data_IF_833807500262
#
_entry.id   IF_833807500262
#
_cell.length_a   1.000
_cell.length_b   1.000
_cell.length_c   1.000
_cell.angle_alpha   90.00
_cell.angle_beta   90.00
_cell.angle_gamma   90.00
#
_symmetry.space_group_name_H-M   'P 1'
#
loop_
_entity.id
_entity.type
_entity.pdbx_description
1 polymer ?
#
# COMPACT_ATOMS: atom_id res chain seq x y z
N UNK A 1 -3.28 -16.19 -13.17
CA UNK A 1 -2.17 -16.52 -11.57
C UNK A 1 -1.03 -16.48 -11.93
N UNK A 2 0.13 -16.27 -13.06
CA UNK A 2 1.34 -16.34 -13.35
C UNK A 2 1.30 -14.46 -13.43
N UNK A 3 0.09 -13.83 -13.84
CA UNK A 3 0.80 -12.24 -13.20
C UNK A 3 0.37 -11.92 -12.14
N UNK A 4 -0.61 -12.68 -11.51
CA UNK A 4 -0.43 -12.14 -9.81
C UNK A 4 0.63 -12.55 -9.31
N UNK A 5 1.33 -13.28 -9.28
CA UNK A 5 2.70 -14.18 -8.78
C UNK A 5 3.34 -13.01 -9.42
N UNK A 6 3.85 -12.76 -10.04
CA UNK A 6 5.02 -11.77 -10.88
C UNK A 6 4.71 -10.41 -10.19
N UNK A 7 3.30 -9.74 -10.06
CA UNK A 7 3.08 -8.36 -9.14
C UNK A 7 3.21 -8.59 -7.77
N UNK A 8 3.42 -9.93 -6.99
CA UNK A 8 3.48 -10.26 -5.51
C UNK A 8 5.66 -10.49 -5.40
N UNK A 9 5.99 -11.21 -6.41
CA UNK A 9 7.37 -11.41 -6.48
C UNK A 9 8.48 -9.40 -6.66
N UNK A 10 7.73 -9.10 -7.41
CA UNK A 10 7.77 -7.75 -7.32
C UNK A 10 8.59 -7.22 -6.08
N UNK A 11 10.06 -6.60 -5.81
CA UNK A 11 10.43 -5.82 -4.82
C UNK A 11 9.94 -4.16 -4.63
N UNK A 12 9.11 -4.44 -4.32
CA UNK A 12 8.15 -2.83 -4.28
C UNK A 12 8.60 -2.60 -2.73
N UNK A 13 9.08 -1.66 -2.17
CA UNK A 13 9.54 -0.99 -1.12
C UNK A 13 8.64 0.26 -0.33
N UNK A 14 8.64 0.61 0.76
CA UNK A 14 7.59 1.39 1.46
C UNK A 14 8.20 3.00 0.96
N UNK A 15 9.02 3.28 0.15
CA UNK A 15 9.75 4.17 -0.09
C UNK A 15 9.05 4.34 -1.82
N UNK A 16 9.23 3.15 -2.37
CA UNK A 16 8.28 2.98 -3.57
C UNK A 16 6.77 3.53 -3.77
N UNK A 17 6.47 3.26 -2.49
CA UNK A 17 4.67 3.82 -2.55
C UNK A 17 4.62 5.03 -1.82
N UNK A 18 5.54 5.30 -0.75
CA UNK A 18 5.57 6.44 -0.33
C UNK A 18 5.63 8.26 -1.39
N UNK A 19 7.04 7.69 -2.40
CA UNK A 19 7.47 8.83 -2.91
C UNK A 19 6.19 9.36 -4.11
N UNK A 20 5.21 8.15 -4.23
CA UNK A 20 4.34 8.21 -5.56
C UNK A 20 2.97 8.73 -5.38
N UNK A 21 3.03 8.82 -3.69
CA UNK A 21 1.76 9.02 -3.08
C UNK A 21 1.80 10.77 -2.40
N UNK A 22 3.21 10.85 -2.13
CA UNK A 22 3.12 11.94 -1.95
C UNK A 22 3.69 12.94 -3.79
N UNK A 23 4.27 12.61 -4.69
CA UNK A 23 4.27 13.04 -5.87
C UNK A 23 2.82 13.72 -5.95
N UNK A 24 2.12 12.31 -5.94
CA UNK A 24 0.21 12.54 -6.61
C UNK A 24 -0.37 13.77 -5.65
N UNK A 25 -0.45 13.84 -4.67
CA UNK A 25 -0.63 14.65 -3.54
C UNK A 25 -0.33 16.35 -4.08
N UNK A 26 1.11 16.07 -3.95
CA UNK A 26 1.27 17.82 -4.67
C UNK A 26 0.73 18.24 -5.73
N UNK A 27 1.25 17.03 -6.74
CA UNK A 27 0.47 17.36 -8.24
C UNK A 27 -1.00 17.71 -7.95
N UNK A 28 -1.70 17.47 -7.13
CA UNK A 28 -3.04 17.07 -6.76
C UNK A 28 -3.82 16.32 -7.62
N UNK A 29 -3.54 15.78 -8.76
CA UNK A 29 -3.34 15.05 -9.78
C UNK A 29 -3.19 13.73 -9.98
N UNK A 30 -4.25 12.44 -8.96
CA UNK A 30 -4.11 11.11 -8.56
C UNK A 30 -4.84 11.02 -10.07
N UNK A 31 -4.97 11.46 -11.43
CA UNK A 31 -5.16 10.96 -12.88
C UNK A 31 -3.74 10.67 -13.36
N UNK A 32 -3.01 11.04 -12.87
CA UNK A 32 -1.48 10.93 -12.90
C UNK A 32 -0.26 10.06 -12.76
N UNK A 33 -1.33 9.27 -11.80
CA UNK A 33 -0.15 8.34 -10.84
C UNK A 33 0.55 7.49 -12.35
N UNK A 34 0.00 6.99 -13.24
CA UNK A 34 0.33 6.01 -14.09
C UNK A 34 1.48 6.78 -14.73
N UNK A 35 1.73 8.28 -15.13
CA UNK A 35 2.50 9.10 -15.81
C UNK A 35 3.60 8.79 -14.40
N UNK A 36 3.27 9.02 -13.31
CA UNK A 36 4.80 9.41 -12.41
C UNK A 36 5.61 7.97 -12.23
N UNK A 37 4.68 6.67 -12.18
CA UNK A 37 5.03 5.50 -12.17
C UNK A 37 5.49 4.93 -13.27
N UNK A 38 5.49 5.26 -14.63
CA UNK A 38 6.33 5.16 -15.65
C UNK A 38 7.49 5.90 -15.92
N UNK A 39 7.82 7.00 -15.37
CA UNK A 39 8.71 7.91 -15.44
C UNK A 39 9.81 7.28 -14.25
N UNK A 40 9.27 7.01 -13.21
CA UNK A 40 10.24 6.50 -12.30
C UNK A 40 10.67 4.95 -12.03
N UNK A 41 9.58 4.23 -12.56
CA UNK A 41 10.21 2.82 -13.18
C UNK A 41 10.61 2.66 -13.95
N UNK A 42 11.01 3.09 -14.75
CA UNK A 42 11.52 3.40 -16.43
C UNK A 42 12.33 1.98 -16.52
N UNK A 43 12.21 1.07 -17.68
CA UNK A 43 12.99 -0.05 -17.60
C UNK A 43 12.37 -1.47 -16.26
N UNK A 44 11.79 -0.80 -15.52
CA UNK A 44 11.47 -2.19 -14.40
C UNK A 44 9.55 -2.27 -14.61
N UNK A 45 9.12 -2.45 -15.62
CA UNK A 45 7.80 -2.34 -15.70
C UNK A 45 7.19 -3.63 -14.94
N UNK A 46 7.64 -4.64 -14.23
CA UNK A 46 6.93 -5.09 -13.44
C UNK A 46 6.59 -4.75 -12.08
N UNK A 47 8.01 -4.48 -11.63
CA UNK A 47 8.04 -3.41 -10.08
C UNK A 47 7.38 -2.41 -10.79
N UNK A 48 6.89 -1.28 -11.81
CA UNK A 48 6.18 -0.36 -11.88
C UNK A 48 4.41 -0.93 -11.74
N UNK A 49 4.10 -1.72 -12.40
CA UNK A 49 3.01 -2.73 -11.94
C UNK A 49 2.20 -2.89 -10.97
N UNK A 50 3.79 -3.26 -10.13
CA UNK A 50 3.56 -3.88 -8.42
C UNK A 50 2.92 -2.57 -7.72
N UNK A 51 3.77 -1.30 -8.06
CA UNK A 51 3.42 -0.02 -7.58
C UNK A 51 2.08 0.93 -7.55
N UNK A 52 1.25 0.34 -8.68
CA UNK A 52 0.39 0.59 -9.24
C UNK A 52 -0.83 -0.25 -8.92
N UNK A 53 -0.83 -1.21 -8.46
CA UNK A 53 -1.74 -2.60 -8.05
C UNK A 53 -1.75 -1.91 -6.52
N UNK A 54 -0.54 -2.05 -5.82
CA UNK A 54 -0.67 -1.66 -4.02
C UNK A 54 -1.76 -0.44 -3.73
N UNK A 55 -1.04 0.39 -4.66
CA UNK A 55 -1.67 1.92 -4.43
C UNK A 55 -2.94 1.86 -4.96
N UNK A 56 -3.87 1.22 -5.73
CA UNK A 56 -5.02 1.17 -5.88
C UNK A 56 -5.87 0.46 -5.05
N UNK A 57 -5.00 -0.89 -5.00
CA UNK A 57 -6.37 -1.58 -3.19
C UNK A 57 -6.00 -0.81 -2.15
N UNK A 58 -4.80 -0.04 -1.74
CA UNK A 58 -5.15 0.50 -0.74
C UNK A 58 -6.27 1.68 -0.66
N UNK A 59 -5.84 2.32 -1.66
CA UNK A 59 -7.29 3.61 -1.89
C UNK A 59 -8.94 2.97 -2.10
N UNK A 60 -9.03 1.62 -2.50
CA UNK A 60 -9.93 0.59 -2.63
C UNK A 60 -10.29 0.55 -0.84
N UNK A 61 -9.12 -0.01 0.13
CA UNK A 61 -9.85 -0.46 1.10
C UNK A 61 -9.80 0.99 2.25
N UNK A 62 -9.38 2.16 2.02
CA UNK A 62 -9.72 3.31 2.72
C UNK A 62 -11.33 3.45 2.04
N UNK A 63 -11.59 3.55 0.91
CA UNK A 63 -13.01 3.63 0.31
C UNK A 63 -14.06 2.84 0.78
N UNK A 64 -14.11 1.58 0.84
CA UNK A 64 -14.78 0.62 1.38
C UNK A 64 -15.01 0.34 2.89
N UNK A 65 -13.86 0.82 3.66
CA UNK A 65 -14.08 0.30 5.23
C UNK A 65 -13.68 1.80 5.84
N UNK A 66 -13.44 2.69 4.83
CA UNK A 66 -13.38 4.47 5.30
C UNK A 66 -12.07 4.55 5.72
N UNK A 67 -11.70 5.51 6.00
CA UNK A 67 -10.15 6.10 6.50
C UNK A 67 -10.21 6.23 7.61
N UNK A 68 -11.81 5.63 8.61
CA UNK A 68 -11.77 6.37 10.52
C UNK A 68 -10.95 5.84 11.32
N UNK A 69 -10.04 4.98 10.92
CA UNK A 69 -8.43 4.23 11.56
C UNK A 69 -6.77 4.75 11.23
N UNK A 70 -7.13 5.44 10.41
CA UNK A 70 -5.99 5.90 9.65
C UNK A 70 -5.80 6.85 10.30
N UNK A 71 -6.44 7.36 11.37
CA UNK A 71 -6.24 9.23 11.92
C UNK A 71 -6.93 9.30 13.06
N UNK A 72 -7.55 7.82 13.46
CA UNK A 72 -7.91 8.11 15.35
C UNK A 72 -8.62 6.64 15.70
N UNK A 73 -9.02 6.07 16.92
CA UNK A 73 -8.50 6.42 18.67
C UNK A 73 -7.05 5.26 18.88
N UNK A 74 -6.61 5.59 19.81
CA UNK A 74 -5.42 4.20 20.22
C UNK A 74 -6.27 3.23 21.25
N UNK A 75 -5.20 2.07 20.35
CA UNK A 75 -5.45 0.90 20.89
C UNK A 75 -5.19 0.95 22.45
N UNK A 76 -5.91 -0.18 23.06
CA UNK A 76 -5.73 -0.50 24.53
C UNK A 76 -4.27 -0.40 25.20
N UNK A 77 -3.35 -0.06 24.21
CA UNK A 77 -1.91 -0.23 24.29
C UNK A 77 -1.40 1.42 24.31
N UNK A 78 -2.50 2.10 24.18
CA UNK A 78 -1.95 3.89 23.11
C UNK A 78 -1.38 3.64 21.73
N UNK A 79 -1.28 2.91 21.17
CA UNK A 79 -0.36 2.05 19.48
C UNK A 79 -1.46 2.65 18.34
N UNK A 80 -1.10 4.12 17.88
CA UNK A 80 -1.81 4.55 16.92
C UNK A 80 -1.19 4.35 15.50
N UNK A 81 -1.87 3.51 14.48
CA UNK A 81 -0.78 3.10 12.87
C UNK A 81 -1.37 4.06 12.76
N UNK A 82 0.31 4.86 12.12
CA UNK A 82 1.05 6.39 11.45
C UNK A 82 0.74 6.01 10.06
N UNK A 83 0.31 6.57 9.05
CA UNK A 83 0.56 6.44 7.65
C UNK A 83 1.95 5.47 7.46
N UNK A 84 3.03 5.61 7.87
CA UNK A 84 4.32 4.96 7.74
C UNK A 84 4.50 3.18 7.34
N UNK A 85 3.24 2.82 8.45
CA UNK A 85 3.28 1.15 8.54
C UNK A 85 1.96 1.09 7.74
N UNK A 86 1.03 1.73 7.16
CA UNK A 86 -0.13 1.37 6.16
C UNK A 86 1.20 1.26 4.81
N UNK A 87 1.92 2.01 4.60
CA UNK A 87 2.75 2.04 3.14
C UNK A 87 3.86 0.89 3.53
N UNK A 88 4.24 0.99 4.46
CA UNK A 88 5.14 -0.47 4.76
C UNK A 88 4.44 -1.91 4.60
N UNK A 89 3.15 -2.00 5.23
CA UNK A 89 2.27 -3.19 5.40
C UNK A 89 2.29 -3.34 3.66
N UNK A 90 1.59 -2.61 2.90
CA UNK A 90 1.44 -2.09 1.68
C UNK A 90 2.69 -2.25 0.31
N UNK A 91 3.69 -2.76 1.29
CA UNK A 91 4.69 -2.86 0.35
C UNK A 91 5.20 -4.71 0.28
N UNK A 92 5.15 -4.98 1.06
CA UNK A 92 5.11 -6.58 1.42
C UNK A 92 4.11 -7.57 1.77
N UNK A 93 2.82 -6.96 2.31
CA UNK A 93 1.35 -7.88 2.28
C UNK A 93 1.31 -8.54 0.65
N UNK A 94 0.86 -9.53 0.45
CA UNK A 94 0.31 -9.87 -0.76
C UNK A 94 -0.62 -9.83 -1.75
N UNK A 95 -0.95 -9.22 -2.58
CA UNK A 95 -2.32 -8.85 -3.39
C UNK A 95 -2.79 -10.19 -3.64
N UNK A 96 -4.27 -10.29 -3.49
CA UNK A 96 -5.23 -11.51 -3.90
C UNK A 96 -6.01 -10.62 -5.05
N UNK A 97 -6.40 -11.98 -5.42
CA UNK A 97 -7.37 -11.36 -6.90
C UNK A 97 -9.12 -11.83 -6.07
N UNK A 98 -9.30 -11.18 -6.12
CA UNK A 98 -11.14 -11.07 -5.31
C UNK A 98 -12.02 -10.16 -6.58
N UNK A 99 -12.87 -11.36 -6.95
CA UNK A 99 -14.08 -10.47 -8.19
C UNK A 99 -13.13 -9.71 -9.35
N UNK A 100 -12.30 -10.16 -9.84
CA UNK A 100 -11.39 -10.07 -10.88
C UNK A 100 -10.55 -8.78 -10.61
N UNK A 101 -10.54 -8.25 -9.12
CA UNK A 101 -9.95 -7.42 -8.69
C UNK A 101 -8.69 -7.42 -8.29
N UNK A 102 -7.30 -6.70 -8.21
CA UNK A 102 -6.68 -7.04 -7.42
C UNK A 102 -6.39 -5.87 -5.82
N UNK A 103 -6.77 -6.82 -4.92
CA UNK A 103 -6.88 -6.40 -3.64
C UNK A 103 -6.02 -6.62 -2.52
N UNK A 104 -6.12 -6.09 -1.28
CA UNK A 104 -5.52 -6.42 -0.10
C UNK A 104 -6.49 -7.14 0.47
N UNK A 105 -6.61 -8.54 1.12
CA UNK A 105 -7.61 -8.96 1.99
C UNK A 105 -7.25 -8.19 3.64
N UNK A 106 -8.10 -7.76 4.00
CA UNK A 106 -8.72 -6.67 4.49
C UNK A 106 -8.06 -7.06 6.23
N UNK A 107 -8.74 -8.61 6.71
CA UNK A 107 -7.86 -8.43 8.22
C UNK A 107 -6.46 -8.85 7.71
N UNK A 108 -6.21 -9.57 7.04
CA UNK A 108 -4.72 -10.13 7.09
C UNK A 108 -3.62 -8.93 6.89
N UNK A 109 -4.11 -7.60 6.33
CA UNK A 109 -3.37 -6.52 5.76
C UNK A 109 -3.40 -5.56 7.17
N UNK A 110 -4.66 -5.42 8.22
CA UNK A 110 -4.79 -4.78 9.53
C UNK A 110 -3.97 -5.60 10.11
N UNK A 111 -3.81 -6.83 10.49
CA UNK A 111 -2.42 -7.61 10.83
C UNK A 111 -1.28 -7.44 10.91
N UNK A 112 -1.04 -7.48 9.49
CA UNK A 112 0.54 -6.53 9.38
C UNK A 112 0.67 -5.48 9.36
N UNK A 113 0.00 -4.72 9.21
CA UNK A 113 -0.17 -2.77 9.94
C UNK A 113 0.28 -3.07 11.37
N UNK A 114 -0.23 -3.69 12.03
CA UNK A 114 0.07 -3.76 13.19
C UNK A 114 1.18 -4.74 13.61
N UNK A 115 1.60 -5.66 13.23
CA UNK A 115 2.80 -6.12 13.45
C UNK A 115 3.81 -5.28 13.01
N UNK A 116 4.04 -4.58 12.03
CA UNK A 116 4.87 -3.81 11.52
C UNK A 116 4.93 -3.01 12.64
N UNK A 117 4.02 -2.27 13.51
CA UNK A 117 4.33 -1.24 13.84
C UNK A 117 4.07 -1.39 15.25
N UNK A 118 3.89 -2.57 16.13
CA UNK A 118 4.84 -3.39 17.58
C UNK A 118 5.96 -3.69 17.39
N UNK A 119 6.64 -3.91 16.09
CA UNK A 119 7.77 -4.29 16.21
C UNK A 119 9.03 -3.29 16.47
N UNK A 120 8.56 -1.66 15.96
CA UNK A 120 9.34 -0.81 16.16
C UNK A 120 8.81 0.08 17.83
N UNK A 121 7.48 -0.32 18.46
CA UNK A 121 7.30 0.52 19.90
C UNK A 121 7.96 -0.17 20.47
N UNK A 122 8.58 -1.72 20.57
CA UNK A 122 9.48 -2.08 21.44
C UNK A 122 11.16 -1.88 21.32
N UNK A 123 11.52 -1.52 20.69
CA UNK A 123 12.99 -0.97 20.35
C UNK A 123 13.33 0.36 21.45
#
# INVERSE_FOLDING_TARGET
MEYLNRINEAEVTFQDLWHIAGEAEEARDLGNIMLLIAKRFHGQPSKGSAVLFRLQALARLLEEHGAPGWALPPQADGAIPTQEWVFAAAAVQPLVLINEELCFEHESFLYKVLELAEVEGRG
#
